data_IF_543931959412
#
_entry.id   IF_543931959412
#
_cell.length_a   1.000
_cell.length_b   1.000
_cell.length_c   1.000
_cell.angle_alpha   90.00
_cell.angle_beta   90.00
_cell.angle_gamma   90.00
#
_symmetry.space_group_name_H-M   'P 1'
#
loop_
_entity.id
_entity.type
_entity.pdbx_description
1 polymer ?
#
# COMPACT_ATOMS: atom_id res chain seq x y z
N UNK A 1 -7.77 20.56 9.90
CA UNK A 1 -6.96 18.88 10.29
C UNK A 1 -7.81 18.08 9.40
N UNK A 2 -7.35 17.41 8.59
CA UNK A 2 -7.90 16.35 7.82
C UNK A 2 -7.96 14.85 8.95
N UNK A 3 -8.19 14.17 8.49
CA UNK A 3 -8.27 12.86 9.17
C UNK A 3 -7.22 11.70 9.54
N UNK A 4 -6.35 12.28 8.46
CA UNK A 4 -5.00 11.72 8.11
C UNK A 4 -3.79 12.29 9.97
N UNK A 5 -3.98 13.86 9.36
CA UNK A 5 -3.31 14.33 10.68
C UNK A 5 -3.49 13.59 11.97
N UNK A 6 -4.77 12.72 12.15
CA UNK A 6 -5.18 12.64 13.56
C UNK A 6 -4.79 11.00 13.75
N UNK A 7 -4.98 9.93 12.61
CA UNK A 7 -4.33 9.03 12.53
C UNK A 7 -2.98 8.01 12.32
N UNK A 8 -2.08 9.14 11.31
CA UNK A 8 -0.63 8.49 11.32
C UNK A 8 0.06 9.53 12.28
N UNK A 9 1.26 8.84 12.36
CA UNK A 9 2.60 9.26 13.32
C UNK A 9 1.86 9.61 14.46
N UNK A 10 0.94 9.28 15.00
CA UNK A 10 0.41 9.44 16.41
C UNK A 10 0.09 8.25 17.12
N UNK A 11 -0.22 8.33 18.39
CA UNK A 11 -0.26 6.56 19.40
C UNK A 11 -1.33 6.10 18.93
N UNK A 12 -2.36 6.14 18.62
CA UNK A 12 -3.33 5.99 18.10
C UNK A 12 -3.62 5.05 16.22
N UNK A 13 -2.21 5.24 15.93
CA UNK A 13 -2.25 4.52 14.56
C UNK A 13 -2.30 3.10 14.37
N UNK A 14 -2.12 2.29 15.30
CA UNK A 14 -1.89 0.86 15.12
C UNK A 14 -3.48 0.67 15.60
N UNK A 15 -3.92 1.06 16.90
CA UNK A 15 -5.51 0.73 17.32
C UNK A 15 -6.15 1.58 16.32
N UNK A 16 -6.23 2.54 15.77
CA UNK A 16 -7.33 3.05 14.59
C UNK A 16 -7.24 2.28 13.91
N UNK A 17 -6.35 1.29 13.25
CA UNK A 17 -6.55 0.85 11.80
C UNK A 17 -6.54 -0.68 12.12
N UNK A 18 -6.53 -1.24 13.03
CA UNK A 18 -6.55 -2.40 13.59
C UNK A 18 -8.38 -1.94 13.91
N UNK A 19 -8.99 -1.46 14.20
CA UNK A 19 -10.28 -0.92 14.44
C UNK A 19 -11.06 -0.50 12.73
N UNK A 20 -10.23 -0.15 11.59
CA UNK A 20 -11.05 0.38 10.85
C UNK A 20 -11.32 -1.01 10.06
N UNK A 21 -10.17 -2.10 9.99
CA UNK A 21 -10.40 -3.58 9.35
C UNK A 21 -11.29 -3.85 9.48
N UNK A 22 -11.09 -4.16 11.00
CA UNK A 22 -12.48 -4.76 11.93
C UNK A 22 -13.61 -4.72 11.11
N UNK A 23 -13.91 -2.78 11.11
CA UNK A 23 -15.54 -2.66 10.37
C UNK A 23 -15.21 -3.05 9.28
N UNK A 24 -14.18 -3.08 7.78
CA UNK A 24 -14.74 -3.23 6.85
C UNK A 24 -15.05 -5.30 7.03
N UNK A 25 -14.39 -5.62 7.84
CA UNK A 25 -14.86 -6.77 7.59
C UNK A 25 -15.88 -7.41 8.07
N UNK A 26 -16.57 -6.50 9.03
CA UNK A 26 -17.77 -7.11 9.84
C UNK A 26 -18.65 -6.46 8.48
N UNK A 27 -18.81 -5.36 7.75
CA UNK A 27 -19.22 -4.84 6.89
C UNK A 27 -19.31 -6.01 5.46
N UNK A 28 -18.36 -6.69 5.26
CA UNK A 28 -18.44 -7.72 4.02
C UNK A 28 -19.57 -8.87 4.79
N UNK A 29 -18.65 -9.55 6.37
CA UNK A 29 -20.03 -10.64 6.66
C UNK A 29 -21.28 -10.10 6.86
N UNK A 30 -21.88 -8.66 6.95
CA UNK A 30 -22.98 -8.59 6.75
C UNK A 30 -23.57 -8.45 5.00
N UNK A 31 -22.85 -8.55 4.55
CA UNK A 31 -22.98 -8.79 2.49
C UNK A 31 -22.76 -9.63 2.12
N UNK A 32 -22.92 -11.16 2.96
CA UNK A 32 -22.50 -12.58 2.93
C UNK A 32 -21.38 -13.40 2.84
N UNK A 33 -20.46 -12.36 3.07
CA UNK A 33 -18.89 -13.21 3.19
C UNK A 33 -18.78 -14.10 4.56
N UNK A 34 -18.30 -15.33 4.19
CA UNK A 34 -17.58 -15.85 5.10
C UNK A 34 -16.50 -16.38 5.46
N UNK A 35 -15.84 -16.01 4.84
CA UNK A 35 -14.35 -15.79 4.93
C UNK A 35 -13.73 -15.41 6.13
N UNK A 36 -12.30 -15.41 6.50
CA UNK A 36 -11.81 -14.45 7.20
C UNK A 36 -10.91 -13.58 6.85
N UNK A 37 -10.92 -12.42 7.57
CA UNK A 37 -10.00 -11.51 6.84
C UNK A 37 -8.27 -12.19 6.39
N UNK A 38 -8.32 -11.42 5.43
CA UNK A 38 -7.19 -11.92 4.51
C UNK A 38 -6.13 -11.03 5.17
N UNK A 39 -4.83 -11.41 4.77
CA UNK A 39 -3.37 -10.34 5.26
C UNK A 39 -2.53 -10.85 4.10
N UNK A 40 -2.20 -9.53 3.48
CA UNK A 40 -0.37 -10.30 2.81
C UNK A 40 0.42 -10.34 3.82
N UNK A 41 0.80 -11.24 3.34
CA UNK A 41 2.58 -11.56 4.17
C UNK A 41 3.56 -10.85 2.98
N UNK A 42 3.78 -9.71 3.07
CA UNK A 42 4.65 -9.21 2.04
C UNK A 42 5.85 -9.41 2.52
N UNK A 43 6.32 -10.01 3.91
CA UNK A 43 7.89 -10.43 4.25
C UNK A 43 8.19 -11.21 3.36
N UNK A 44 7.41 -12.29 2.70
CA UNK A 44 7.58 -13.65 1.72
C UNK A 44 7.78 -13.15 0.31
N UNK A 45 6.95 -11.90 0.41
CA UNK A 45 7.31 -11.63 -1.29
C UNK A 45 8.46 -10.50 -1.32
N UNK A 46 8.86 -9.84 -0.50
CA UNK A 46 10.26 -9.27 -0.03
C UNK A 46 11.31 -9.54 -1.08
N UNK A 47 11.75 -8.84 -1.83
CA UNK A 47 13.24 -9.35 -2.76
C UNK A 47 12.91 -8.45 -4.37
N UNK A 48 13.58 -9.30 -5.30
CA UNK A 48 13.92 -8.77 -6.64
C UNK A 48 12.43 -8.86 -7.55
N UNK A 49 11.55 -10.04 -6.99
CA UNK A 49 10.53 -10.63 -8.19
C UNK A 49 9.11 -10.17 -6.87
N UNK A 50 8.94 -9.19 -5.95
CA UNK A 50 7.47 -8.57 -5.53
C UNK A 50 6.70 -8.20 -6.46
N UNK A 51 6.65 -7.51 -7.56
CA UNK A 51 6.05 -7.23 -8.92
C UNK A 51 5.68 -8.63 -9.29
N UNK A 52 5.90 -9.70 -8.86
CA UNK A 52 5.32 -11.33 -9.39
C UNK A 52 4.65 -12.01 -8.18
N UNK A 53 4.34 -11.04 -6.96
CA UNK A 53 3.77 -12.13 -6.14
C UNK A 53 2.42 -12.28 -6.65
N UNK A 54 2.12 -13.45 -6.07
CA UNK A 54 0.15 -14.10 -6.14
C UNK A 54 -0.53 -12.87 -5.83
N UNK A 55 -0.25 -11.62 -4.80
CA UNK A 55 -0.91 -10.85 -4.67
C UNK A 55 -1.87 -10.20 -5.89
N UNK A 56 -0.67 -10.10 -6.63
CA UNK A 56 -0.72 -9.02 -8.05
C UNK A 56 -0.93 -10.02 -8.95
N UNK A 57 -1.45 -11.23 -9.14
CA UNK A 57 -1.68 -12.25 -10.34
C UNK A 57 -3.04 -11.86 -10.95
N UNK A 58 -3.59 -11.75 -11.94
CA UNK A 58 -4.33 -11.06 -12.77
C UNK A 58 -5.61 -12.45 -12.60
N UNK A 59 -6.09 -13.31 -12.06
CA UNK A 59 -7.15 -13.80 -12.11
C UNK A 59 -7.18 -14.40 -10.61
N UNK A 60 -6.27 -15.03 -9.74
CA UNK A 60 -6.59 -15.21 -8.59
C UNK A 60 -6.07 -13.98 -7.32
N UNK A 61 -5.35 -12.60 -7.71
CA UNK A 61 -4.84 -11.92 -7.24
C UNK A 61 -6.02 -10.32 -7.43
N UNK A 62 -5.16 -9.28 -7.37
CA UNK A 62 -5.95 -8.17 -7.15
C UNK A 62 -5.09 -7.22 -8.41
N UNK A 63 -4.86 -8.39 -9.42
CA UNK A 63 -3.95 -7.64 -10.56
C UNK A 63 -2.55 -6.46 -10.36
N UNK A 64 -2.05 -6.38 -11.49
CA UNK A 64 -0.47 -5.95 -11.65
C UNK A 64 -0.44 -3.89 -11.00
N UNK A 65 0.23 -3.58 -11.94
CA UNK A 65 0.11 -2.11 -11.80
C UNK A 65 -0.59 -1.11 -13.19
N UNK A 66 -0.43 0.02 -13.04
CA UNK A 66 -1.02 0.43 -14.33
C UNK A 66 -0.91 0.12 -15.63
N UNK A 67 -1.60 0.84 -16.23
CA UNK A 67 -1.63 0.67 -17.72
C UNK A 67 -0.24 1.64 -18.57
N UNK A 68 0.15 2.81 -17.89
CA UNK A 68 1.34 2.83 -18.15
C UNK A 68 2.26 3.00 -16.27
N UNK A 69 3.79 2.54 -16.40
CA UNK A 69 4.06 1.84 -15.62
C UNK A 69 5.01 3.12 -15.19
N UNK A 70 5.05 4.59 -16.14
CA UNK A 70 6.07 5.97 -15.26
C UNK A 70 5.24 6.79 -15.01
N UNK A 71 3.61 6.50 -15.10
CA UNK A 71 2.75 7.37 -14.38
C UNK A 71 1.95 7.11 -13.52
N UNK A 72 0.86 7.46 -12.33
CA UNK A 72 -0.43 6.88 -12.52
C UNK A 72 -1.33 6.91 -13.15
N UNK A 73 -1.86 5.43 -13.16
CA UNK A 73 -2.75 5.36 -14.20
C UNK A 73 -3.95 4.17 -13.95
N UNK A 74 -4.87 3.87 -14.40
CA UNK A 74 -5.49 2.77 -14.04
C UNK A 74 -4.81 1.63 -14.59
N UNK A 75 -5.41 0.64 -13.16
CA UNK A 75 -4.54 -0.87 -12.88
C UNK A 75 -5.07 -1.23 -14.33
N UNK A 76 -3.86 -2.19 -15.08
CA UNK A 76 -3.82 -2.92 -16.13
C UNK A 76 -4.89 -4.48 -16.46
N UNK A 77 -4.40 -4.75 -15.11
CA UNK A 77 -4.87 -6.64 -15.38
C UNK A 77 -5.39 -6.67 -13.73
N UNK A 78 -6.36 -7.89 -13.90
CA UNK A 78 -7.35 -7.96 -12.27
C UNK A 78 -8.58 -7.82 -12.76
N UNK A 79 -9.20 -8.25 -11.51
CA UNK A 79 -10.79 -8.11 -11.41
C UNK A 79 -11.15 -6.35 -10.96
N UNK A 80 -10.06 -5.59 -11.41
CA UNK A 80 -10.24 -4.27 -10.73
C UNK A 80 -10.58 -3.43 -11.60
N UNK A 81 -9.66 -3.96 -13.50
CA UNK A 81 -9.52 -2.87 -14.11
C UNK A 81 -10.67 -1.89 -14.37
N UNK A 82 -12.01 -2.35 -14.03
CA UNK A 82 -12.85 -1.04 -14.48
C UNK A 82 -13.27 -0.70 -12.92
N UNK A 83 -12.79 -1.22 -12.32
CA UNK A 83 -13.52 -0.25 -10.37
C UNK A 83 -13.25 0.93 -10.48
N UNK A 84 -14.68 1.69 -10.21
CA UNK A 84 -14.79 2.95 -10.25
C UNK A 84 -14.69 2.81 -8.64
N UNK A 85 -13.82 4.21 -8.15
CA UNK A 85 -13.38 4.92 -7.08
C UNK A 85 -14.00 6.71 -7.17
N UNK A 86 -14.35 6.55 -5.59
CA UNK A 86 -15.06 8.03 -5.68
C UNK A 86 -14.16 8.92 -5.22
N UNK A 87 -13.19 8.86 -4.23
CA UNK A 87 -12.18 9.62 -3.67
C UNK A 87 -10.16 9.57 -4.33
N UNK A 88 -10.72 10.83 -4.41
CA UNK A 88 -9.47 11.33 -5.41
C UNK A 88 -8.07 11.97 -4.44
N UNK A 89 -6.51 11.55 -4.23
CA UNK A 89 -5.79 12.35 -3.82
C UNK A 89 -4.80 12.81 -4.90
N UNK A 90 -3.98 13.65 -4.70
CA UNK A 90 -2.23 14.06 -5.01
C UNK A 90 -1.82 13.18 -4.32
N UNK A 91 -0.46 13.17 -4.62
CA UNK A 91 0.47 12.27 -3.89
C UNK A 91 1.48 13.19 -2.78
N UNK A 92 0.76 14.87 -2.95
CA UNK A 92 0.96 15.71 -2.47
C UNK A 92 0.38 16.08 -1.09
N UNK A 93 -0.99 15.83 -1.23
CA UNK A 93 -2.07 15.75 -0.57
C UNK A 93 -3.03 16.96 -0.45
N UNK A 94 -2.19 17.63 -1.69
CA UNK A 94 -2.89 19.21 -1.65
C UNK A 94 -4.43 19.37 -2.42
N UNK A 95 -4.42 18.12 -2.90
CA UNK A 95 -5.71 17.88 -3.76
C UNK A 95 -6.54 16.50 -3.65
N UNK A 96 -7.68 16.72 -2.68
CA UNK A 96 -8.25 15.79 -2.22
C UNK A 96 -9.46 16.07 -2.86
N UNK A 97 -10.58 15.48 -3.40
CA UNK A 97 -11.63 15.62 -3.83
C UNK A 97 -12.56 13.93 -3.47
N UNK A 98 -13.63 13.86 -2.67
CA UNK A 98 -14.68 13.15 -2.59
C UNK A 98 -15.65 13.15 -3.35
N UNK A 99 -15.93 13.54 -4.67
CA UNK A 99 -16.31 13.37 -5.88
C UNK A 99 -15.78 13.44 -6.75
N UNK A 100 -14.91 12.65 -7.01
CA UNK A 100 -13.87 12.11 -8.60
C UNK A 100 -14.08 10.87 -8.65
N UNK A 101 -15.13 10.44 -9.65
CA UNK A 101 -15.45 9.24 -10.07
C UNK A 101 -13.96 9.24 -11.37
N UNK A 102 -13.10 8.22 -11.07
CA UNK A 102 -12.13 7.40 -11.54
C UNK A 102 -11.78 5.91 -11.58
N UNK A 103 -11.02 5.19 -12.74
CA UNK A 103 -10.52 3.94 -12.30
C UNK A 103 -9.94 3.96 -11.15
N UNK A 104 -9.67 3.02 -10.69
CA UNK A 104 -8.45 2.31 -10.05
C UNK A 104 -7.20 2.70 -10.11
N UNK A 105 -6.50 3.61 -9.83
CA UNK A 105 -5.12 3.68 -10.52
C UNK A 105 -4.07 3.09 -9.45
N UNK A 106 -3.01 2.89 -9.93
CA UNK A 106 -1.73 2.43 -9.46
C UNK A 106 -0.55 2.96 -10.32
N UNK A 107 0.55 2.41 -9.62
CA UNK A 107 1.84 2.89 -10.44
C UNK A 107 3.05 2.10 -9.61
N UNK A 108 3.46 0.64 -9.55
CA UNK A 108 5.05 0.43 -9.14
C UNK A 108 5.87 1.08 -9.25
N UNK A 109 6.44 1.20 -7.94
CA UNK A 109 7.29 2.08 -8.20
C UNK A 109 8.83 1.24 -7.73
N UNK A 110 10.51 1.78 -7.66
CA UNK A 110 11.49 1.20 -6.63
C UNK A 110 11.88 2.38 -6.72
N UNK A 111 12.82 2.61 -5.65
CA UNK A 111 13.77 3.26 -5.13
C UNK A 111 15.56 3.09 -4.92
N UNK A 112 16.02 2.20 -6.13
CA UNK A 112 17.05 2.02 -6.00
C UNK A 112 18.27 3.33 -6.34
N UNK A 113 19.17 3.27 -5.20
CA UNK A 113 20.42 3.90 -4.39
C UNK A 113 21.19 4.28 -6.22
N UNK A 114 21.59 5.14 -6.95
CA UNK A 114 22.30 5.02 -7.77
C UNK A 114 23.47 6.19 -8.09
N UNK A 115 24.40 5.97 -7.97
CA UNK A 115 25.78 6.74 -7.65
C UNK A 115 25.53 7.94 -6.47
N UNK A 116 24.71 7.15 -5.27
CA UNK A 116 24.62 7.44 -3.97
C UNK A 116 23.28 8.59 -3.82
N UNK A 117 22.60 8.53 -4.87
CA UNK A 117 21.16 9.57 -4.90
C UNK A 117 20.22 8.61 -5.02
N UNK A 118 19.12 8.40 -4.08
CA UNK A 118 17.78 7.67 -4.76
C UNK A 118 17.43 8.41 -5.42
N UNK A 119 17.01 7.65 -6.32
CA UNK A 119 16.17 7.89 -7.49
C UNK A 119 14.58 6.72 -8.32
N UNK A 120 13.60 7.37 -7.86
CA UNK A 120 12.26 6.53 -8.24
C UNK A 120 12.36 6.76 -10.16
N UNK A 121 12.16 4.97 -9.56
CA UNK A 121 12.13 4.65 -11.08
C UNK A 121 10.87 3.38 -11.27
N UNK A 122 10.27 3.08 -12.60
CA UNK A 122 9.47 1.56 -12.48
C UNK A 122 9.47 0.83 -11.66
N UNK A 123 8.81 -0.04 -10.78
CA UNK A 123 9.37 -1.22 -10.60
C UNK A 123 9.53 -2.66 -11.94
N UNK A 124 9.18 -2.04 -12.96
CA UNK A 124 9.53 -2.97 -13.89
C UNK A 124 11.02 -2.77 -14.10
N UNK A 125 11.60 -1.75 -13.62
CA UNK A 125 12.92 -1.75 -14.15
C UNK A 125 13.86 -2.90 -13.05
N UNK A 126 13.33 -3.17 -11.79
CA UNK A 126 13.81 -4.18 -11.04
C UNK A 126 13.53 -5.11 -10.16
N UNK A 127 11.73 -5.07 -10.11
CA UNK A 127 10.96 -5.96 -9.59
C UNK A 127 10.80 -5.84 -7.68
N UNK A 128 11.55 -5.37 -7.65
CA UNK A 128 11.91 -4.93 -6.01
C UNK A 128 10.73 -4.07 -5.20
N UNK A 129 10.25 -3.01 -5.69
CA UNK A 129 9.16 -2.23 -5.11
C UNK A 129 9.13 -1.66 -3.51
N UNK A 130 11.10 -1.39 -3.64
CA UNK A 130 11.13 -0.88 -2.31
C UNK A 130 11.57 -2.01 -1.17
N UNK A 131 11.54 -3.23 -1.67
CA UNK A 131 11.35 -4.04 -1.23
C UNK A 131 12.56 -4.40 0.54
N UNK A 132 13.77 -4.09 0.12
CA UNK A 132 14.34 -3.68 1.42
C UNK A 132 13.65 -2.73 2.34
N UNK A 133 12.85 -2.07 2.29
CA UNK A 133 12.05 -1.21 3.52
C UNK A 133 10.83 -2.00 4.01
N UNK A 134 10.57 -3.06 4.07
CA UNK A 134 9.64 -3.62 4.29
C UNK A 134 10.09 -5.55 4.34
N UNK A 135 11.82 -5.83 4.10
CA UNK A 135 11.98 -7.37 4.46
C UNK A 135 11.72 -7.51 5.96
N UNK A 136 11.97 -8.93 5.83
CA UNK A 136 11.79 -9.82 7.08
C UNK A 136 13.22 -9.22 8.05
N UNK A 137 14.33 -8.70 7.80
CA UNK A 137 15.64 -8.36 8.02
C UNK A 137 14.81 -6.78 8.52
N UNK A 138 14.32 -5.81 8.01
CA UNK A 138 13.71 -4.89 8.39
C UNK A 138 12.94 -4.79 9.62
N UNK A 139 11.97 -5.52 9.06
CA UNK A 139 11.03 -6.15 10.21
C UNK A 139 11.60 -5.99 11.69
N UNK A 140 12.35 -7.14 11.77
CA UNK A 140 13.91 -8.21 12.99
C UNK A 140 14.63 -6.65 13.49
N UNK A 141 14.88 -5.93 12.17
CA UNK A 141 15.55 -4.55 12.90
C UNK A 141 14.72 -3.99 13.72
N UNK A 142 13.51 -3.64 13.50
CA UNK A 142 13.09 -2.92 14.18
C UNK A 142 12.23 -3.60 15.52
N UNK A 143 11.70 -4.03 15.38
CA UNK A 143 11.52 -5.39 16.58
C UNK A 143 12.34 -5.11 17.97
N UNK A 144 13.66 -5.88 17.08
CA UNK A 144 14.64 -6.23 17.96
C UNK A 144 15.40 -4.95 18.67
N UNK A 145 15.17 -3.65 17.61
CA UNK A 145 15.42 -2.26 19.05
C UNK A 145 14.79 -1.67 18.88
N UNK A 146 13.37 -1.79 19.07
CA UNK A 146 12.37 -1.28 19.81
C UNK A 146 12.28 -1.59 21.33
N UNK A 147 12.25 -0.44 22.05
CA UNK A 147 11.72 -0.63 23.70
C UNK A 147 11.03 -0.47 24.08
N UNK A 148 9.96 0.20 23.36
CA UNK A 148 8.53 0.64 24.08
C UNK A 148 8.01 0.86 22.39
N UNK A 149 6.88 1.26 22.99
CA UNK A 149 5.46 1.16 21.73
C UNK A 149 6.03 2.55 20.94
N UNK A 150 6.43 3.43 20.96
CA UNK A 150 6.63 4.68 20.16
C UNK A 150 8.22 4.18 19.45
N UNK A 151 9.19 3.48 20.09
CA UNK A 151 10.20 3.44 19.55
C UNK A 151 9.92 2.05 18.62
N UNK A 152 9.11 0.90 18.05
CA UNK A 152 8.43 0.25 17.45
C UNK A 152 7.71 1.50 16.49
N UNK A 153 6.61 1.85 16.80
CA UNK A 153 5.53 2.27 16.28
C UNK A 153 6.25 3.33 15.10
N UNK A 154 7.13 4.42 15.50
CA UNK A 154 7.04 5.23 14.42
C UNK A 154 8.26 4.35 13.56
N UNK A 155 8.85 3.63 13.59
CA UNK A 155 9.95 3.14 12.61
C UNK A 155 8.84 2.33 11.79
N UNK A 156 7.89 1.26 12.27
CA UNK A 156 6.85 0.58 11.65
C UNK A 156 6.09 1.29 10.73
N UNK A 157 5.53 2.52 11.09
CA UNK A 157 4.97 3.16 10.25
C UNK A 157 5.38 4.05 9.41
N UNK A 158 6.87 4.85 9.44
CA UNK A 158 7.54 5.44 8.70
C UNK A 158 8.04 4.83 7.54
N UNK A 159 8.21 3.63 8.12
CA UNK A 159 9.40 2.71 6.89
C UNK A 159 8.79 1.43 6.42
N UNK A 160 8.47 0.55 6.33
CA UNK A 160 7.71 -0.90 6.07
C UNK A 160 6.27 -0.23 5.52
N UNK A 161 5.25 0.23 6.37
CA UNK A 161 4.38 0.77 6.05
C UNK A 161 3.96 1.94 5.21
N UNK A 162 5.55 3.08 5.20
CA UNK A 162 5.22 3.70 4.44
C UNK A 162 5.92 3.44 2.53
N UNK A 163 6.73 2.21 2.55
CA UNK A 163 7.45 1.61 1.67
C UNK A 163 5.92 0.66 0.89
N UNK A 164 5.39 0.36 1.69
CA UNK A 164 4.16 -0.43 1.19
C UNK A 164 3.54 0.35 0.25
N UNK A 165 2.68 1.77 0.95
CA UNK A 165 2.19 2.50 0.01
C UNK A 165 2.77 3.39 -1.22
N UNK A 166 4.04 3.52 -0.91
CA UNK A 166 4.72 4.27 -1.92
C UNK A 166 4.87 3.31 -3.30
N UNK A 167 5.44 1.86 -2.59
CA UNK A 167 5.73 1.38 -3.99
C UNK A 167 4.48 0.64 -4.69
N UNK A 168 3.39 0.59 -4.02
CA UNK A 168 2.15 0.60 -4.69
C UNK A 168 1.86 1.35 -5.83
N UNK A 169 1.87 2.58 -5.24
CA UNK A 169 1.77 3.59 -5.72
C UNK A 169 0.28 3.73 -6.16
N UNK A 170 -0.04 5.21 -7.59
CA UNK A 170 -1.57 5.55 -8.15
C UNK A 170 -2.19 5.88 -6.18
N UNK A 171 -3.43 5.11 -6.56
CA UNK A 171 -4.10 5.25 -5.25
C UNK A 171 -3.89 5.31 -4.06
N UNK A 172 -3.03 4.05 -3.57
CA UNK A 172 -1.96 3.73 -2.51
C UNK A 172 -1.63 4.39 -1.89
N UNK A 173 -0.55 5.37 -2.87
CA UNK A 173 -0.01 6.48 -2.11
C UNK A 173 -0.24 7.40 -1.21
N UNK A 174 -1.02 8.16 -2.06
CA UNK A 174 -1.61 9.25 -0.96
C UNK A 174 -2.91 9.22 -0.27
N UNK A 175 -4.08 10.25 0.58
CA UNK A 175 -4.55 10.00 1.56
C UNK A 175 -6.05 8.96 1.08
N UNK A 176 -6.10 8.79 -0.22
CA UNK A 176 -7.22 8.03 -1.04
C UNK A 176 -6.86 6.49 -0.80
N UNK A 177 -5.65 6.11 -0.05
CA UNK A 177 -5.13 4.48 -0.09
C UNK A 177 -6.28 3.46 0.30
N UNK A 178 -7.30 3.85 1.35
CA UNK A 178 -8.30 3.07 1.11
C UNK A 178 -9.23 2.48 -0.19
N UNK A 179 -8.99 3.51 -1.32
CA UNK A 179 -9.45 3.29 -2.50
C UNK A 179 -8.96 1.47 -3.13
N UNK A 180 -7.69 1.13 -2.73
CA UNK A 180 -7.19 0.01 -3.00
C UNK A 180 -6.98 -1.18 -2.21
N UNK A 181 -7.96 -2.34 -3.00
CA UNK A 181 -8.13 -3.19 -2.70
C UNK A 181 -6.12 -3.93 -2.27
N UNK A 182 -6.02 -4.21 -1.44
CA UNK A 182 -4.60 -5.61 -0.88
C UNK A 182 -5.49 -6.50 -0.44
N UNK A 183 -6.90 -6.29 -0.37
CA UNK A 183 -7.47 -7.73 0.38
C UNK A 183 -9.34 -7.78 0.05
N UNK A 184 -9.62 -8.54 -0.36
CA UNK A 184 -10.89 -9.05 -1.04
C UNK A 184 -11.90 -8.13 -0.48
#
# INVERSE_FOLDING_TARGET
MILTDRIHFVAQFLPWHRWFVHLYETALKECGYTGNAIYWDWTRDAGPNVVNSPLFDPVTGFGGTGTNVNERSPIATGPFVNFTVMVYSNYAATDLRYDHPHFLDREFISMPTRNGTVVVVPASEDGTMLSERYSETMMNNIVNNGQDFESFRGPFEGIPHAALHDAIGGDMGPSSSPNVRTHP
#
